data_IF_545328508939
#
_entry.id   IF_545328508939
#
_cell.length_a   1.000
_cell.length_b   1.000
_cell.length_c   1.000
_cell.angle_alpha   90.00
_cell.angle_beta   90.00
_cell.angle_gamma   90.00
#
_symmetry.space_group_name_H-M   'P 1'
#
loop_
_entity.id
_entity.type
_entity.pdbx_description
1 polymer ?
#
# COMPACT_ATOMS: atom_id res chain seq x y z
N UNK A 1 24.57 -10.28 11.51
CA UNK A 1 23.74 -11.20 10.58
C UNK A 1 22.63 -10.52 9.99
N UNK A 2 22.01 -10.40 11.35
CA UNK A 2 20.37 -10.20 11.13
C UNK A 2 20.64 -8.82 10.25
N UNK A 3 21.33 -7.43 10.49
CA UNK A 3 21.65 -6.21 9.22
C UNK A 3 22.11 -6.84 8.04
N UNK A 4 22.69 -7.76 8.12
CA UNK A 4 22.87 -7.73 6.64
C UNK A 4 22.12 -8.38 5.71
N UNK A 5 21.07 -9.07 6.47
CA UNK A 5 19.89 -9.55 6.00
C UNK A 5 18.77 -8.89 5.38
N UNK A 6 18.66 -7.84 6.31
CA UNK A 6 17.65 -6.85 6.04
C UNK A 6 18.11 -5.85 4.96
N UNK A 7 19.53 -6.08 4.32
CA UNK A 7 20.33 -4.81 3.48
C UNK A 7 20.01 -6.01 2.38
N UNK A 8 20.21 -7.35 2.22
CA UNK A 8 19.93 -8.58 0.89
C UNK A 8 18.72 -7.95 0.90
N UNK A 9 17.78 -7.97 1.70
CA UNK A 9 15.89 -8.08 1.79
C UNK A 9 15.78 -6.83 0.68
N UNK A 10 16.18 -5.50 1.33
CA UNK A 10 16.04 -4.55 0.72
C UNK A 10 16.69 -3.82 -0.58
N UNK A 11 17.45 -4.83 -0.84
CA UNK A 11 18.20 -4.74 -2.63
C UNK A 11 16.84 -5.45 -3.17
N UNK A 12 16.30 -7.00 -2.86
CA UNK A 12 15.72 -7.87 -3.21
C UNK A 12 14.13 -6.77 -3.52
N UNK A 13 13.75 -6.50 -2.48
CA UNK A 13 12.24 -5.63 -2.84
C UNK A 13 12.13 -4.22 -3.37
N UNK A 14 13.31 -3.94 -3.77
CA UNK A 14 13.62 -2.46 -4.68
C UNK A 14 13.55 -2.91 -5.90
N UNK A 15 13.99 -4.06 -6.42
CA UNK A 15 14.24 -4.55 -7.47
C UNK A 15 12.75 -5.38 -7.90
N UNK A 16 12.20 -6.23 -7.19
CA UNK A 16 11.02 -6.59 -7.46
C UNK A 16 9.47 -5.67 -7.30
N UNK A 17 9.67 -4.54 -6.84
CA UNK A 17 9.04 -3.09 -6.79
C UNK A 17 9.06 -2.92 -8.40
N UNK A 18 10.21 -2.44 -8.74
CA UNK A 18 10.44 -1.73 -9.95
C UNK A 18 10.18 -3.01 -11.12
N UNK A 19 10.28 -4.51 -10.98
CA UNK A 19 9.54 -5.11 -12.21
C UNK A 19 8.16 -4.85 -11.59
N UNK A 20 7.32 -4.66 -11.10
CA UNK A 20 6.00 -4.96 -10.88
C UNK A 20 5.12 -6.09 -9.78
N UNK A 21 7.05 -6.86 -9.29
CA UNK A 21 6.38 -8.05 -8.94
C UNK A 21 5.68 -7.74 -7.15
N UNK A 22 4.54 -7.27 -7.02
CA UNK A 22 4.05 -6.85 -5.57
C UNK A 22 3.87 -7.87 -4.64
N UNK A 23 3.33 -8.70 -4.68
CA UNK A 23 3.22 -10.20 -3.82
C UNK A 23 5.01 -10.38 -3.08
N UNK A 24 5.99 -10.73 -3.75
CA UNK A 24 7.21 -10.36 -3.66
C UNK A 24 7.75 -9.35 -2.55
N UNK A 25 7.62 -8.21 -3.45
CA UNK A 25 7.76 -7.05 -2.46
C UNK A 25 7.22 -6.91 -0.85
N UNK A 26 5.65 -7.43 -0.97
CA UNK A 26 5.46 -7.43 0.13
C UNK A 26 5.87 -8.35 1.30
N UNK A 27 5.85 -9.66 0.78
CA UNK A 27 6.84 -10.58 1.53
C UNK A 27 8.27 -10.44 1.84
N UNK A 28 8.97 -9.18 1.52
CA UNK A 28 10.20 -9.26 1.53
C UNK A 28 10.06 -7.98 2.65
N UNK A 29 9.04 -7.01 2.48
CA UNK A 29 9.27 -5.48 3.25
C UNK A 29 8.48 -6.59 4.77
N UNK A 30 7.55 -7.59 4.53
CA UNK A 30 7.19 -7.88 5.74
C UNK A 30 8.31 -8.69 6.82
N UNK A 31 9.29 -9.31 5.42
CA UNK A 31 10.50 -9.86 6.47
C UNK A 31 11.66 -8.87 7.47
N UNK A 32 11.44 -7.25 6.29
CA UNK A 32 12.37 -6.50 6.81
C UNK A 32 11.43 -5.72 8.49
N UNK A 33 10.62 -5.89 8.11
CA UNK A 33 9.63 -5.29 9.37
C UNK A 33 9.91 -5.98 10.48
N UNK A 34 9.94 -7.50 10.84
CA UNK A 34 10.07 -8.35 11.72
C UNK A 34 11.41 -7.89 11.91
N UNK A 35 12.53 -7.89 11.00
CA UNK A 35 13.53 -7.65 11.71
C UNK A 35 13.62 -6.19 12.35
N UNK A 36 13.10 -4.91 11.96
CA UNK A 36 12.98 -4.42 12.82
C UNK A 36 12.51 -4.19 14.48
N UNK A 37 11.08 -5.03 14.33
CA UNK A 37 10.38 -5.65 15.38
C UNK A 37 11.71 -5.93 16.60
N UNK A 38 12.43 -7.30 16.13
CA UNK A 38 13.24 -7.63 16.70
C UNK A 38 14.42 -6.73 17.52
N UNK A 39 14.83 -5.87 16.44
CA UNK A 39 16.03 -4.92 17.03
C UNK A 39 15.55 -3.81 17.85
N UNK A 40 14.17 -3.58 18.14
CA UNK A 40 13.49 -2.50 19.08
C UNK A 40 13.40 -3.35 20.27
N UNK A 41 13.01 -5.00 20.28
CA UNK A 41 13.03 -5.86 21.29
C UNK A 41 14.51 -5.62 21.82
N UNK A 42 15.44 -6.24 21.23
CA UNK A 42 16.34 -6.91 21.77
C UNK A 42 17.34 -5.85 21.67
N UNK A 43 18.18 -4.93 20.56
CA UNK A 43 19.04 -3.90 21.00
C UNK A 43 18.95 -2.81 22.23
N UNK A 44 20.16 -3.27 22.87
CA UNK A 44 20.60 -1.87 23.68
C UNK A 44 20.34 -0.65 23.27
N UNK A 45 20.21 0.80 23.85
CA UNK A 45 19.86 2.16 23.85
C UNK A 45 20.99 2.65 22.91
N UNK A 46 22.18 2.06 23.72
CA UNK A 46 23.75 2.77 23.41
C UNK A 46 24.40 1.29 22.17
N UNK A 47 23.73 0.70 21.74
CA UNK A 47 24.43 -0.40 20.73
C UNK A 47 24.03 0.40 19.11
N UNK A 48 24.40 -0.35 18.08
CA UNK A 48 24.40 0.48 16.59
C UNK A 48 23.12 -0.14 16.19
N UNK A 49 21.62 -0.66 16.83
CA UNK A 49 20.06 -1.08 15.77
C UNK A 49 19.54 -0.10 15.65
N UNK A 50 19.98 1.40 15.72
CA UNK A 50 19.53 2.92 14.78
C UNK A 50 19.48 2.64 13.61
N UNK A 51 20.09 1.75 13.02
CA UNK A 51 20.91 1.67 11.52
C UNK A 51 19.69 1.52 11.00
N UNK A 52 18.98 0.56 11.13
CA UNK A 52 17.48 -0.25 10.45
C UNK A 52 16.15 0.27 10.81
N UNK A 53 16.50 1.21 12.06
CA UNK A 53 14.88 1.39 12.95
C UNK A 53 14.60 2.72 12.24
N UNK A 54 16.01 3.70 11.53
CA UNK A 54 15.56 4.66 10.44
C UNK A 54 15.37 4.69 9.39
N UNK A 55 15.18 3.59 8.56
CA UNK A 55 14.28 3.05 7.28
C UNK A 55 12.72 2.95 7.69
N UNK A 56 12.67 1.98 8.93
CA UNK A 56 11.03 1.86 9.30
C UNK A 56 9.87 2.48 8.23
N UNK A 57 9.92 3.70 8.32
CA UNK A 57 8.93 4.59 7.47
C UNK A 57 8.79 4.12 5.90
N UNK A 58 10.17 3.92 5.35
CA UNK A 58 10.64 3.90 4.34
C UNK A 58 9.59 2.57 4.21
N UNK A 59 10.26 1.50 4.67
CA UNK A 59 9.78 -0.28 4.47
C UNK A 59 8.38 -0.15 4.67
N UNK A 60 7.61 0.24 5.30
CA UNK A 60 6.45 0.56 6.05
C UNK A 60 5.50 1.10 4.37
N UNK A 61 5.90 2.16 3.92
CA UNK A 61 5.38 2.84 2.84
C UNK A 61 6.07 1.71 1.21
N UNK A 62 6.98 1.53 1.08
CA UNK A 62 7.04 0.19 0.26
C UNK A 62 6.19 -1.08 0.50
N UNK A 63 5.91 -1.09 1.74
CA UNK A 63 5.07 -2.35 1.96
C UNK A 63 3.41 -1.77 1.63
N UNK A 64 3.33 -0.82 1.97
CA UNK A 64 1.45 -0.56 1.60
C UNK A 64 1.68 -0.35 0.44
N UNK A 65 2.25 0.70 -0.63
CA UNK A 65 1.80 1.06 -1.56
C UNK A 65 1.65 -0.15 -2.44
N UNK A 66 2.99 -1.74 -2.31
CA UNK A 66 2.40 -2.40 -3.00
C UNK A 66 1.33 -3.41 -2.73
N UNK A 67 0.57 -3.28 -1.59
CA UNK A 67 -0.62 -3.71 -1.19
C UNK A 67 -1.80 -2.87 -1.90
N UNK A 68 -1.84 -1.93 -1.87
CA UNK A 68 -2.56 -0.95 -2.88
C UNK A 68 -2.46 -1.07 -3.86
N UNK A 69 -1.00 -1.36 -4.48
CA UNK A 69 -1.12 -1.75 -6.02
C UNK A 69 -2.06 -3.00 -6.75
N UNK A 70 -1.56 -4.48 -5.82
CA UNK A 70 -2.39 -5.36 -5.75
C UNK A 70 -3.67 -4.91 -5.69
N UNK A 71 -4.60 -4.36 -4.62
CA UNK A 71 -5.91 -3.98 -4.34
C UNK A 71 -6.48 -3.03 -5.87
N UNK A 72 -5.60 -2.47 -6.45
CA UNK A 72 -6.06 -1.84 -7.81
C UNK A 72 -6.48 -2.44 -8.75
N UNK A 73 -5.62 -3.48 -9.07
CA UNK A 73 -5.17 -4.64 -10.01
C UNK A 73 -6.74 -5.35 -10.01
N UNK A 74 -7.23 -5.13 -8.72
CA UNK A 74 -8.41 -6.31 -7.99
C UNK A 74 -9.37 -5.36 -8.15
N UNK A 75 -9.49 -3.83 -8.79
CA UNK A 75 -10.62 -3.02 -9.00
C UNK A 75 -11.22 -2.87 -7.14
N UNK A 76 -10.26 -3.25 -6.22
CA UNK A 76 -10.73 -3.30 -4.90
C UNK A 76 -10.38 -1.80 -4.42
N UNK A 77 -10.70 -0.94 -4.95
CA UNK A 77 -10.38 0.82 -4.68
C UNK A 77 -10.75 1.15 -3.10
N UNK A 78 -11.79 1.00 -2.84
CA UNK A 78 -11.97 0.93 -0.99
C UNK A 78 -10.84 0.29 -0.14
N UNK A 79 -10.51 -0.66 -0.12
CA UNK A 79 -9.54 -1.24 0.28
C UNK A 79 -7.90 -0.99 -0.07
N UNK A 80 -7.97 -0.19 -1.11
CA UNK A 80 -6.51 0.28 -1.30
C UNK A 80 -6.25 2.16 -0.61
N UNK A 81 -7.40 2.29 -0.32
CA UNK A 81 -7.40 3.68 0.23
C UNK A 81 -7.24 3.93 2.00
N UNK A 82 -7.84 2.37 2.23
CA UNK A 82 -8.15 1.84 3.75
C UNK A 82 -6.40 1.93 4.17
N UNK A 83 -5.82 0.70 3.06
CA UNK A 83 -4.21 0.61 3.86
C UNK A 83 -3.40 1.52 3.19
N UNK A 84 -3.36 2.69 2.75
CA UNK A 84 -2.74 3.64 2.78
C UNK A 84 -2.77 4.32 3.68
N UNK A 85 -4.31 4.83 4.00
CA UNK A 85 -4.60 5.35 5.10
C UNK A 85 -4.11 4.96 6.47
N UNK A 86 -4.44 3.43 6.61
CA UNK A 86 -3.89 2.83 8.00
C UNK A 86 -2.03 2.79 7.52
N UNK A 87 -1.42 2.60 6.65
CA UNK A 87 -0.07 2.81 7.00
C UNK A 87 0.50 4.26 6.76
N UNK A 88 0.10 5.47 6.61
CA UNK A 88 -0.04 6.76 6.98
C UNK A 88 0.21 6.87 8.72
N UNK A 89 -1.20 6.14 8.98
CA UNK A 89 -1.63 5.81 10.74
C UNK A 89 -0.21 5.80 11.55
N UNK A 90 0.07 4.42 10.83
CA UNK A 90 1.06 3.53 11.15
C UNK A 90 2.48 4.32 11.65
N UNK A 91 2.73 5.22 10.11
CA UNK A 91 3.79 5.68 10.19
C UNK A 91 4.47 7.06 11.06
N UNK A 92 3.17 7.79 11.54
CA UNK A 92 2.92 8.82 12.46
C UNK A 92 2.91 8.42 13.65
N UNK A 93 2.74 6.97 14.42
CA UNK A 93 2.74 6.32 15.40
C UNK A 93 4.34 5.83 15.54
N UNK A 94 5.17 5.90 15.11
CA UNK A 94 6.70 5.14 15.14
C UNK A 94 7.22 6.32 16.02
N UNK A 95 7.65 6.04 16.98
CA UNK A 95 8.23 6.31 17.86
C UNK A 95 9.64 7.20 17.20
N UNK A 96 9.73 8.13 17.70
CA UNK A 96 11.04 9.36 17.09
C UNK A 96 12.20 8.89 17.39
N UNK A 97 13.05 9.10 16.43
CA UNK A 97 14.45 8.60 16.07
C UNK A 97 15.45 9.71 15.97
N UNK A 98 16.57 9.89 16.76
CA UNK A 98 17.50 11.29 16.60
C UNK A 98 18.21 11.04 15.43
N UNK A 99 17.63 10.87 14.06
CA UNK A 99 18.78 10.33 12.88
C UNK A 99 18.12 10.80 11.60
N UNK A 100 18.95 12.00 11.06
CA UNK A 100 18.32 12.96 10.18
C UNK A 100 17.84 11.87 8.67
N UNK A 101 18.18 10.78 8.82
CA UNK A 101 17.96 9.83 7.74
C UNK A 101 16.20 9.51 8.07
N UNK A 102 15.94 9.16 9.20
CA UNK A 102 15.06 8.68 9.87
C UNK A 102 14.07 10.20 9.83
N UNK A 103 14.20 11.58 9.74
CA UNK A 103 13.19 12.76 9.29
C UNK A 103 12.87 12.72 8.30
N UNK A 104 13.93 12.49 7.66
CA UNK A 104 14.05 12.15 6.38
C UNK A 104 12.50 11.35 5.53
N UNK A 105 13.29 9.96 6.05
CA UNK A 105 12.43 8.92 5.25
C UNK A 105 11.07 8.77 5.66
N UNK A 106 10.62 9.83 7.63
CA UNK A 106 9.46 9.95 7.72
C UNK A 106 8.64 10.86 6.68
N UNK A 107 9.18 11.95 6.36
CA UNK A 107 8.73 12.77 5.83
C UNK A 107 8.01 12.24 4.46
N UNK A 108 9.23 11.90 3.42
CA UNK A 108 9.50 11.81 2.39
C UNK A 108 8.00 10.37 2.37
N UNK A 109 7.84 9.66 3.17
CA UNK A 109 6.90 8.34 2.99
C UNK A 109 5.78 9.04 3.02
N UNK A 110 5.16 9.86 4.54
CA UNK A 110 3.86 10.19 4.28
C UNK A 110 3.34 11.56 2.80
N UNK A 111 4.29 11.66 2.90
CA UNK A 111 4.05 12.83 1.18
C UNK A 111 3.65 11.74 0.01
N UNK A 112 4.49 10.67 0.06
CA UNK A 112 4.44 9.93 -1.21
C UNK A 112 3.19 9.52 -1.05
N UNK A 113 2.80 8.69 0.16
CA UNK A 113 1.74 8.41 0.85
C UNK A 113 -0.03 8.59 0.02
N UNK A 114 0.21 10.07 0.96
CA UNK A 114 -1.13 10.99 0.87
C UNK A 114 -1.23 11.38 -0.54
N UNK A 115 -0.06 11.62 -1.12
CA UNK A 115 -0.49 11.70 -3.01
C UNK A 115 -0.61 10.71 -3.56
N UNK A 116 -0.02 9.02 -3.40
CA UNK A 116 -1.11 8.19 -3.60
C UNK A 116 -2.66 7.81 -3.20
N UNK A 117 -3.07 8.29 -1.75
CA UNK A 117 -4.37 8.32 -1.30
C UNK A 117 -5.22 9.20 -2.06
N UNK A 118 -4.46 10.59 -2.26
CA UNK A 118 -5.18 11.25 -3.02
C UNK A 118 -5.35 11.03 -4.57
N UNK A 119 -4.39 10.07 -5.39
CA UNK A 119 -4.80 9.68 -6.68
C UNK A 119 -5.59 8.71 -6.77
N UNK A 120 -5.33 7.80 -5.65
CA UNK A 120 -6.89 6.60 -5.75
C UNK A 120 -8.20 7.74 -4.96
N UNK A 121 -8.46 8.36 -4.45
CA UNK A 121 -9.22 9.67 -4.52
C UNK A 121 -10.08 9.97 -5.40
N UNK A 122 -9.19 10.81 -6.13
CA UNK A 122 -9.37 11.52 -7.40
C UNK A 122 -9.49 11.26 -8.72
N UNK A 123 -9.67 9.58 -8.63
CA UNK A 123 -9.64 8.74 -10.14
C UNK A 123 -10.99 8.21 -9.57
N UNK A 124 -11.93 9.12 -9.79
CA UNK A 124 -13.53 8.94 -9.84
C UNK A 124 -13.94 7.65 -10.67
N UNK A 125 -14.93 6.99 -9.82
CA UNK A 125 -15.81 6.41 -10.89
C UNK A 125 -16.21 6.78 -11.76
N UNK A 126 -15.95 6.06 -12.95
CA UNK A 126 -15.94 6.34 -14.40
C UNK A 126 -17.72 5.88 -14.53
N UNK A 127 -18.46 6.76 -15.57
CA UNK A 127 -19.60 5.96 -15.48
C UNK A 127 -20.04 4.54 -15.92
N UNK A 128 -18.92 3.77 -16.25
CA UNK A 128 -19.05 2.47 -15.98
C UNK A 128 -19.13 2.05 -15.08
N UNK A 129 -18.05 2.42 -13.83
CA UNK A 129 -17.59 1.89 -13.21
C UNK A 129 -18.98 1.59 -11.96
N UNK A 130 -19.94 3.26 -11.96
CA UNK A 130 -21.38 3.65 -11.11
C UNK A 130 -22.02 2.42 -11.78
N UNK A 131 -22.13 2.76 -13.19
CA UNK A 131 -23.28 1.31 -13.82
C UNK A 131 -22.44 -0.10 -13.21
N UNK A 132 -21.82 -0.46 -12.94
CA UNK A 132 -21.09 -1.52 -12.40
C UNK A 132 -21.85 -2.14 -10.92
N UNK A 133 -21.36 -0.92 -10.22
CA UNK A 133 -22.24 -0.70 -9.00
C UNK A 133 -23.54 -0.67 -8.76
N UNK A 134 -24.29 -0.31 -9.28
CA UNK A 134 -26.04 -0.28 -10.08
C UNK A 134 -26.29 -1.56 -10.13
N UNK A 135 -25.88 -2.02 -11.23
CA UNK A 135 -25.73 -3.48 -11.58
C UNK A 135 -25.55 -4.58 -10.84
N UNK A 136 -24.42 -4.52 -9.77
CA UNK A 136 -24.47 -5.13 -8.36
C UNK A 136 -25.76 -5.15 -7.43
N UNK A 137 -25.76 -3.85 -7.05
CA UNK A 137 -26.86 -3.43 -6.51
C UNK A 137 -28.24 -4.46 -7.26
N UNK A 138 -28.64 -4.55 -8.31
CA UNK A 138 -30.01 -4.84 -8.45
C UNK A 138 -29.70 -6.40 -8.79
N UNK A 139 -28.49 -7.04 -8.90
CA UNK A 139 -28.45 -8.63 -8.77
C UNK A 139 -28.64 -8.65 -7.20
N UNK A 140 -28.38 -8.29 -6.79
CA UNK A 140 -28.62 -8.38 -4.92
C UNK A 140 -30.38 -7.95 -4.23
N UNK A 141 -30.77 -7.16 -5.09
CA UNK A 141 -32.08 -6.99 -5.08
C UNK A 141 -32.99 -7.93 -6.00
N UNK A 142 -32.37 -8.88 -6.59
CA UNK A 142 -33.57 -9.66 -7.50
C UNK A 142 -33.67 -8.84 -8.71
N UNK A 143 -33.41 -7.65 -8.98
CA UNK A 143 -34.24 -6.89 -9.71
C UNK A 143 -33.24 -7.14 -11.26
N UNK A 144 -33.85 -8.30 -11.81
CA UNK A 144 -33.25 -8.54 -12.93
C UNK A 144 -33.19 -7.70 -14.14
N UNK A 145 -34.68 -7.17 -14.22
CA UNK A 145 -34.98 -5.84 -15.18
C UNK A 145 -33.77 -4.96 -15.22
N UNK A 146 -33.47 -4.22 -14.26
CA UNK A 146 -32.93 -3.18 -13.61
C UNK A 146 -31.96 -3.68 -14.25
N UNK A 147 -30.84 -4.56 -13.04
CA UNK A 147 -29.81 -5.65 -14.16
C UNK A 147 -29.40 -5.75 -15.37
N UNK A 148 -30.43 -6.19 -16.32
CA UNK A 148 -30.12 -6.76 -17.57
C UNK A 148 -30.04 -5.24 -18.28
N UNK A 149 -30.85 -4.07 -17.80
CA UNK A 149 -30.43 -2.27 -18.70
C UNK A 149 -29.47 -1.95 -18.38
N UNK A 150 -28.52 -2.11 -17.23
CA UNK A 150 -27.30 -1.69 -16.94
C UNK A 150 -26.14 -2.42 -17.37
N UNK A 151 -26.30 -3.76 -17.64
CA UNK A 151 -25.44 -4.72 -18.55
C UNK A 151 -25.26 -3.73 -20.16
N UNK A 152 -26.34 -3.80 -20.45
CA UNK A 152 -26.90 -3.29 -22.49
C UNK A 152 -25.95 -1.54 -22.00
N UNK A 153 -26.26 -0.99 -20.80
CA UNK A 153 -25.43 0.30 -21.10
C UNK A 153 -24.11 0.35 -20.95
N UNK A 154 -23.36 -0.71 -19.96
CA UNK A 154 -22.46 -0.90 -19.98
C UNK A 154 -21.52 -1.43 -21.18
N UNK A 155 -21.93 -2.17 -21.87
CA UNK A 155 -21.58 -3.10 -23.29
C UNK A 155 -21.46 -1.91 -24.30
N UNK A 156 -22.61 -0.69 -24.05
CA UNK A 156 -22.40 0.64 -24.87
C UNK A 156 -21.60 1.38 -24.74
N UNK A 157 -20.95 1.32 -23.57
CA UNK A 157 -20.27 2.66 -22.72
C UNK A 157 -18.14 2.19 -23.12
N UNK A 158 -18.53 0.85 -23.74
CA UNK A 158 -17.38 -0.17 -23.52
C UNK A 158 -16.89 -0.51 -24.99
N UNK A 159 -18.05 -0.34 -25.80
CA UNK A 159 -17.76 -0.66 -27.52
C UNK A 159 -16.96 0.50 -28.37
N UNK A 160 -17.11 1.45 -27.52
CA UNK A 160 -16.41 2.80 -28.21
C UNK A 160 -14.82 3.03 -28.01
#
# INVERSE_FOLDING_TARGET
MLQNEGIMFYYRYLHLFQVGDYERTIRDTEHNLKICELAEKYCEKDDDPMVILQYRPYILRMNAISKAMISLHKNLKAMAQQILESAINSINEIPEIDSPTFQFEKARSLNYLKAALNQVKEKEEGPVDKLRKELEEAVAEEDYERAAQLRDRINDLTQE
#
